data_IF_110723537784
#
_entry.id   IF_110723537784
#
_cell.length_a   1.000
_cell.length_b   1.000
_cell.length_c   1.000
_cell.angle_alpha   90.00
_cell.angle_beta   90.00
_cell.angle_gamma   90.00
#
_symmetry.space_group_name_H-M   'P 1'
#
loop_
_entity.id
_entity.type
_entity.pdbx_description
1 polymer ?
#
# COMPACT_ATOMS: atom_id res chain seq x y z
N UNK A 1 9.11 12.21 5.82
CA UNK A 1 8.70 10.48 4.21
C UNK A 1 8.42 12.16 3.17
N UNK A 2 9.07 11.31 1.88
CA UNK A 2 8.44 12.48 1.18
C UNK A 2 7.98 12.20 0.10
N UNK A 3 7.23 13.08 0.04
CA UNK A 3 5.90 13.40 -0.85
C UNK A 3 6.09 12.59 -2.41
N UNK A 4 4.89 11.52 -3.19
CA UNK A 4 4.83 11.22 -4.17
C UNK A 4 5.33 11.69 -5.45
N UNK A 5 4.79 13.41 -5.63
CA UNK A 5 5.25 13.92 -6.93
C UNK A 5 6.70 14.41 -7.05
N UNK A 6 7.40 14.32 -5.79
CA UNK A 6 9.13 14.93 -5.71
C UNK A 6 9.78 13.57 -5.99
N UNK A 7 9.43 12.61 -5.27
CA UNK A 7 9.91 10.96 -4.85
C UNK A 7 11.71 11.23 -5.78
N UNK A 8 11.75 11.35 -6.94
CA UNK A 8 13.06 11.19 -7.33
C UNK A 8 14.06 12.25 -7.56
N UNK A 9 13.66 13.62 -7.01
CA UNK A 9 14.23 14.51 -6.96
C UNK A 9 15.34 15.30 -5.80
N UNK A 10 16.49 15.17 -5.69
CA UNK A 10 17.51 15.51 -4.84
C UNK A 10 17.82 14.24 -3.80
N UNK A 11 17.81 13.13 -4.41
CA UNK A 11 17.98 11.53 -3.61
C UNK A 11 19.29 11.86 -3.68
N UNK A 12 19.81 11.68 -2.16
CA UNK A 12 20.99 11.52 -2.04
C UNK A 12 21.81 10.01 -2.24
N UNK A 13 23.24 10.44 -3.01
CA UNK A 13 24.20 8.79 -3.42
C UNK A 13 24.12 8.69 -2.67
N UNK A 14 24.05 6.95 -2.52
CA UNK A 14 23.89 5.61 -2.09
C UNK A 14 24.70 4.98 -3.23
N UNK A 15 25.16 3.65 -2.46
CA UNK A 15 25.85 2.49 -3.26
C UNK A 15 25.05 1.73 -3.27
N UNK A 16 25.08 1.07 -4.51
CA UNK A 16 24.06 -0.08 -4.91
C UNK A 16 23.95 -1.10 -3.74
N UNK A 17 25.06 -1.29 -3.12
CA UNK A 17 24.73 -2.51 -1.52
C UNK A 17 23.93 -1.34 -0.68
N UNK A 18 23.78 -0.39 -0.53
CA UNK A 18 22.53 0.61 0.44
C UNK A 18 21.35 0.17 -0.11
N UNK A 19 21.22 0.74 -1.55
CA UNK A 19 19.91 0.50 -1.90
C UNK A 19 19.32 -0.40 -1.73
N UNK A 20 20.31 -1.99 -2.20
CA UNK A 20 19.87 -3.38 -1.90
C UNK A 20 19.11 -3.08 -0.61
N UNK A 21 20.43 -3.04 0.49
CA UNK A 21 19.80 -3.10 1.86
C UNK A 21 18.21 -2.61 2.62
N UNK A 22 18.29 -0.96 1.42
CA UNK A 22 16.58 -0.28 1.76
C UNK A 22 15.79 -1.31 1.37
N UNK A 23 15.78 -2.11 0.30
CA UNK A 23 14.83 -2.75 -0.43
C UNK A 23 14.49 -3.92 0.41
N UNK A 24 15.28 -4.32 1.17
CA UNK A 24 15.41 -5.95 2.45
C UNK A 24 14.75 -5.18 3.29
N UNK A 25 15.27 -3.86 3.95
CA UNK A 25 14.18 -3.05 5.08
C UNK A 25 13.15 -3.38 5.18
N UNK A 26 12.63 -2.51 3.87
CA UNK A 26 11.34 -2.13 3.75
C UNK A 26 10.47 -3.54 2.98
N UNK A 27 11.09 -4.96 2.37
CA UNK A 27 10.04 -5.91 2.27
C UNK A 27 10.11 -6.85 3.72
N UNK A 28 11.05 -6.66 4.55
CA UNK A 28 10.28 -7.23 5.61
C UNK A 28 9.56 -6.42 6.77
N UNK A 29 9.58 -4.98 6.80
CA UNK A 29 8.46 -4.08 7.10
C UNK A 29 7.38 -4.49 6.47
N UNK A 30 7.14 -4.16 5.17
CA UNK A 30 5.82 -4.97 4.67
C UNK A 30 5.37 -6.15 4.73
N UNK A 31 6.07 -7.63 5.27
CA UNK A 31 5.66 -8.22 5.21
C UNK A 31 5.31 -8.28 6.86
N UNK A 32 6.61 -7.65 7.44
CA UNK A 32 6.00 -8.35 9.34
C UNK A 32 4.47 -7.57 9.47
N UNK A 33 3.93 -6.21 8.48
CA UNK A 33 2.52 -5.86 9.10
C UNK A 33 1.52 -6.55 8.12
N UNK A 34 1.91 -7.31 7.65
CA UNK A 34 0.78 -8.32 6.26
C UNK A 34 -0.44 -8.21 7.54
N UNK A 35 0.05 -9.30 8.82
CA UNK A 35 -0.73 -10.23 9.76
C UNK A 35 -1.72 -8.99 10.53
N UNK A 36 -1.14 -7.67 10.76
CA UNK A 36 -1.65 -6.34 11.40
C UNK A 36 -3.16 -6.21 10.46
N UNK A 37 -2.50 -5.73 9.05
CA UNK A 37 -3.48 -5.43 8.34
C UNK A 37 -5.14 -6.41 8.36
N UNK A 38 -4.45 -7.43 7.83
CA UNK A 38 -5.64 -8.67 8.69
C UNK A 38 -6.32 -8.61 9.17
N UNK A 39 -5.78 -8.04 10.53
CA UNK A 39 -6.65 -8.01 11.69
C UNK A 39 -7.53 -6.56 11.75
N UNK A 40 -6.94 -5.57 11.30
CA UNK A 40 -7.47 -4.55 11.12
C UNK A 40 -9.02 -4.65 9.94
N UNK A 41 -8.63 -5.22 9.23
CA UNK A 41 -9.19 -5.66 8.04
C UNK A 41 -11.13 -6.88 8.80
N UNK A 42 -10.42 -7.58 9.70
CA UNK A 42 -11.10 -8.19 10.45
C UNK A 42 -11.72 -7.28 11.54
N UNK A 43 -11.59 -5.89 11.88
CA UNK A 43 -12.45 -5.26 13.14
C UNK A 43 -13.36 -4.07 12.04
N UNK A 44 -12.71 -3.69 10.75
CA UNK A 44 -13.68 -3.41 10.03
C UNK A 44 -14.79 -4.29 9.14
N UNK A 45 -14.65 -5.32 9.38
CA UNK A 45 -16.01 -6.49 9.34
C UNK A 45 -16.99 -6.60 10.19
N UNK A 46 -16.11 -6.44 11.75
CA UNK A 46 -16.58 -6.58 12.74
C UNK A 46 -17.53 -5.31 13.04
N UNK A 47 -16.99 -3.99 12.60
CA UNK A 47 -17.67 -3.35 13.27
C UNK A 47 -19.16 -3.01 12.02
N UNK A 48 -18.61 -3.50 10.44
CA UNK A 48 -20.10 -3.26 9.97
C UNK A 48 -20.95 -4.63 9.79
N UNK A 49 -20.83 -5.62 10.93
CA UNK A 49 -21.65 -6.49 11.38
C UNK A 49 -22.25 -6.46 12.22
N UNK A 50 -21.87 -5.60 13.12
CA UNK A 50 -22.40 -4.98 14.82
C UNK A 50 -23.34 -3.92 14.24
N UNK A 51 -23.03 -2.83 12.98
CA UNK A 51 -23.76 -1.93 12.51
C UNK A 51 -25.19 -2.39 11.67
N UNK A 52 -25.06 -4.08 11.51
CA UNK A 52 -26.47 -4.34 11.46
C UNK A 52 -27.58 -4.49 10.22
N UNK A 53 -26.92 -2.99 9.09
CA UNK A 53 -27.45 -2.38 7.96
C UNK A 53 -28.07 -1.00 9.05
N UNK A 54 -27.78 -1.22 9.97
CA UNK A 54 -28.25 0.30 10.79
C UNK A 54 -27.34 1.74 9.99
N UNK A 55 -27.66 2.69 9.68
CA UNK A 55 -27.28 4.01 9.04
C UNK A 55 -27.46 5.54 10.10
N UNK A 56 -27.36 4.87 10.98
CA UNK A 56 -27.60 6.24 12.28
C UNK A 56 -26.11 6.50 12.42
N UNK A 57 -25.60 7.57 12.90
CA UNK A 57 -24.54 8.09 12.70
C UNK A 57 -23.59 7.62 13.61
N UNK A 58 -23.73 6.90 14.54
CA UNK A 58 -23.09 6.25 15.87
C UNK A 58 -22.53 5.04 14.87
N UNK A 59 -23.36 4.20 14.68
CA UNK A 59 -22.72 3.20 13.92
C UNK A 59 -21.61 3.57 12.10
N UNK A 60 -22.34 4.81 12.10
CA UNK A 60 -21.34 5.20 10.82
C UNK A 60 -20.06 5.89 10.83
N UNK A 61 -19.43 6.44 12.52
CA UNK A 61 -18.39 6.45 13.12
C UNK A 61 -17.78 5.66 13.73
N UNK A 62 -18.44 4.50 13.97
CA UNK A 62 -17.51 3.50 15.01
C UNK A 62 -17.13 2.45 13.38
N UNK A 63 -17.58 2.24 11.95
CA UNK A 63 -17.57 1.80 10.70
C UNK A 63 -16.24 2.77 10.30
N UNK A 64 -16.43 4.06 10.20
CA UNK A 64 -15.14 4.95 10.00
C UNK A 64 -14.35 4.96 10.84
N UNK A 65 -14.12 4.97 12.00
CA UNK A 65 -13.15 4.55 13.19
C UNK A 65 -11.91 3.52 12.74
N UNK A 66 -12.60 2.46 12.56
CA UNK A 66 -12.23 0.90 11.99
C UNK A 66 -11.42 1.34 10.70
N UNK A 67 -11.92 1.81 9.39
CA UNK A 67 -11.83 1.94 8.09
C UNK A 67 -10.49 3.08 8.55
N UNK A 68 -10.55 3.80 9.53
CA UNK A 68 -9.27 4.83 9.47
C UNK A 68 -8.41 4.29 9.82
N UNK A 69 -8.23 3.36 11.25
CA UNK A 69 -7.13 2.44 11.50
C UNK A 69 -6.31 1.70 10.62
N UNK A 70 -7.49 0.83 9.85
CA UNK A 70 -7.10 0.09 8.64
C UNK A 70 -5.91 1.01 7.36
N UNK A 71 -6.56 2.11 7.41
CA UNK A 71 -6.34 2.79 6.31
C UNK A 71 -4.74 3.48 6.60
N UNK A 72 -4.00 3.82 7.74
CA UNK A 72 -3.03 4.09 8.49
C UNK A 72 -2.34 2.85 8.53
N UNK A 73 -2.20 1.30 8.27
CA UNK A 73 -1.84 0.47 8.18
C UNK A 73 -1.59 0.19 6.73
N UNK A 74 -2.59 0.59 5.58
CA UNK A 74 -2.20 0.58 4.15
C UNK A 74 -1.07 1.16 4.33
N UNK A 75 -1.05 2.79 4.26
CA UNK A 75 -0.49 3.96 4.31
C UNK A 75 1.12 3.38 4.93
N UNK A 76 1.54 2.46 6.15
CA UNK A 76 2.42 2.12 6.06
C UNK A 76 2.97 1.06 5.10
N UNK A 77 2.01 0.04 4.59
CA UNK A 77 2.36 -0.85 3.61
C UNK A 77 3.19 -0.23 2.13
N UNK A 78 2.03 0.99 1.79
CA UNK A 78 2.07 1.50 0.62
C UNK A 78 3.33 2.21 0.59
N UNK A 79 3.85 2.88 2.01
CA UNK A 79 4.99 3.60 1.81
C UNK A 79 6.36 3.06 1.80
N UNK A 80 6.25 1.44 2.35
CA UNK A 80 7.40 0.57 2.30
C UNK A 80 7.26 0.23 0.40
N UNK A 81 6.37 -0.35 -0.40
CA UNK A 81 6.36 -0.04 -1.54
C UNK A 81 7.13 1.11 -2.51
N UNK A 82 6.70 2.54 -1.52
CA UNK A 82 7.19 3.74 -2.76
C UNK A 82 8.64 3.83 -2.04
N UNK A 83 9.09 3.22 -0.80
CA UNK A 83 10.40 3.36 -0.85
C UNK A 83 11.38 2.10 -1.48
N UNK A 84 10.81 0.80 -1.12
CA UNK A 84 11.72 -0.19 -2.57
C UNK A 84 11.60 0.59 -4.25
N UNK A 85 10.23 1.26 -4.50
CA UNK A 85 10.01 1.59 -5.92
C UNK A 85 11.17 2.80 -6.21
N UNK A 86 11.78 3.41 -5.21
CA UNK A 86 12.63 4.73 -5.14
C UNK A 86 13.99 3.88 -5.41
N UNK A 87 14.64 2.89 -4.53
CA UNK A 87 15.40 2.56 -4.58
C UNK A 87 15.99 1.25 -5.62
N UNK A 88 15.01 0.82 -6.20
CA UNK A 88 14.81 0.35 -7.39
C UNK A 88 15.10 1.00 -8.61
N UNK A 89 14.16 2.82 -8.55
CA UNK A 89 14.77 3.34 -9.89
C UNK A 89 16.21 3.51 -10.06
N UNK A 90 17.06 3.38 -8.65
CA UNK A 90 17.88 4.23 -8.79
C UNK A 90 18.69 3.02 -9.12
N UNK A 91 18.74 2.26 -8.69
CA UNK A 91 19.83 0.74 -9.20
C UNK A 91 19.51 0.35 -10.81
N UNK A 92 18.00 0.82 -11.26
CA UNK A 92 17.78 0.47 -12.57
C UNK A 92 18.81 1.86 -13.42
N UNK A 93 19.05 2.30 -13.46
CA UNK A 93 19.85 3.64 -14.13
C UNK A 93 21.29 3.15 -14.02
N UNK A 94 21.76 2.24 -13.00
CA UNK A 94 23.05 1.79 -13.58
C UNK A 94 23.10 0.53 -13.62
N UNK A 95 22.43 -0.40 -13.58
CA UNK A 95 22.19 -1.88 -13.98
C UNK A 95 21.21 -2.09 -14.86
N UNK A 96 21.08 -2.58 -16.17
CA UNK A 96 20.23 -2.96 -17.04
C UNK A 96 19.17 -3.86 -16.14
N UNK A 97 19.52 -5.34 -15.74
CA UNK A 97 18.87 -6.30 -15.10
C UNK A 97 17.91 -5.19 -13.56
N UNK A 98 17.73 -4.71 -13.09
CA UNK A 98 16.92 -3.59 -12.01
C UNK A 98 16.16 -2.76 -13.07
N UNK A 99 16.58 -2.46 -14.38
CA UNK A 99 15.28 -2.16 -15.13
C UNK A 99 14.48 -3.00 -15.87
N UNK A 100 15.09 -4.12 -16.09
CA UNK A 100 13.96 -4.84 -16.62
C UNK A 100 13.04 -5.87 -15.43
N UNK A 101 13.32 -5.84 -14.30
CA UNK A 101 12.55 -6.13 -12.68
C UNK A 101 11.59 -4.76 -12.58
N UNK A 102 12.04 -3.77 -12.97
CA UNK A 102 11.46 -2.57 -12.43
C UNK A 102 9.83 -2.74 -13.63
N UNK A 103 10.08 -2.91 -15.06
CA UNK A 103 9.66 -2.76 -16.05
C UNK A 103 8.59 -4.09 -15.69
N UNK A 104 9.21 -4.95 -14.95
CA UNK A 104 8.11 -6.40 -15.01
C UNK A 104 7.09 -5.97 -14.01
N UNK A 105 7.30 -5.50 -12.92
CA UNK A 105 6.81 -4.87 -11.87
C UNK A 105 6.28 -3.76 -11.86
N UNK A 106 5.86 -2.73 -12.83
CA UNK A 106 5.58 -1.65 -12.97
C UNK A 106 3.99 -1.11 -12.86
N UNK A 107 3.42 -2.29 -13.48
CA UNK A 107 1.91 -1.92 -12.95
C UNK A 107 1.87 -1.91 -11.31
N UNK A 108 2.20 -3.04 -10.72
CA UNK A 108 2.12 -3.19 -8.66
C UNK A 108 3.10 -2.01 -8.62
N UNK A 109 4.10 -1.27 -8.53
CA UNK A 109 4.81 -0.62 -7.97
C UNK A 109 3.75 1.14 -8.26
N UNK A 110 3.26 1.14 -9.57
CA UNK A 110 2.52 2.20 -10.07
C UNK A 110 1.45 1.99 -8.97
N UNK A 111 0.69 0.96 -8.93
CA UNK A 111 -0.70 1.25 -7.85
C UNK A 111 -0.73 1.66 -6.50
N UNK A 112 0.79 0.71 -6.19
CA UNK A 112 0.69 1.36 -4.37
C UNK A 112 1.31 3.01 -4.45
N UNK A 113 1.94 3.20 -5.58
CA UNK A 113 2.73 4.60 -5.47
C UNK A 113 1.43 5.51 -5.73
N UNK A 114 0.76 5.50 -6.30
CA UNK A 114 -0.36 5.78 -6.39
C UNK A 114 -1.66 6.05 -5.71
N UNK A 115 -2.20 4.93 -4.75
CA UNK A 115 -2.73 4.81 -3.27
C UNK A 115 -1.91 5.45 -2.41
N UNK A 116 -0.78 5.25 -2.31
CA UNK A 116 0.47 6.45 -1.22
C UNK A 116 0.34 7.70 -1.76
N UNK A 117 -0.23 8.22 -2.35
CA UNK A 117 -0.47 9.59 -3.12
C UNK A 117 -2.16 9.94 -2.34
N UNK A 118 -2.66 8.92 -2.20
CA UNK A 118 -4.35 9.26 -1.84
C UNK A 118 -4.44 9.10 -0.40
N UNK A 119 -3.54 7.99 0.26
CA UNK A 119 -3.14 8.01 1.53
C UNK A 119 -2.61 8.91 2.67
N UNK A 120 -2.16 10.34 1.82
CA UNK A 120 -1.57 11.06 2.20
C UNK A 120 -2.71 12.23 3.33
N UNK A 121 -4.08 11.96 2.65
CA UNK A 121 -5.51 12.21 2.99
C UNK A 121 -6.08 11.28 3.71
N UNK A 122 -5.21 10.51 4.84
CA UNK A 122 -6.41 9.17 5.10
C UNK A 122 -7.60 10.11 5.51
N UNK A 123 -7.79 10.75 6.19
CA UNK A 123 -9.79 10.69 6.07
C UNK A 123 -10.56 11.40 4.86
N UNK A 124 -9.92 11.82 3.81
CA UNK A 124 -10.71 11.98 2.50
C UNK A 124 -10.98 10.71 2.34
N UNK A 125 -9.78 9.99 2.66
CA UNK A 125 -10.06 8.41 2.17
C UNK A 125 -11.05 7.73 2.31
N UNK A 126 -11.46 7.74 3.67
CA UNK A 126 -12.36 7.28 4.61
C UNK A 126 -13.84 7.51 4.35
N UNK A 127 -13.98 9.06 4.25
CA UNK A 127 -15.36 9.72 3.35
C UNK A 127 -15.86 9.40 2.18
N UNK A 128 -14.41 8.90 1.31
CA UNK A 128 -14.62 8.54 -0.05
C UNK A 128 -15.26 6.86 0.15
N UNK A 129 -14.78 5.93 1.29
CA UNK A 129 -15.80 4.74 1.02
C UNK A 129 -17.33 5.19 1.17
N UNK A 130 -17.71 6.02 1.66
CA UNK A 130 -19.61 5.74 2.03
C UNK A 130 -19.92 6.36 0.72
N UNK A 131 -21.04 6.01 0.80
CA UNK A 131 -22.16 5.89 -0.59
C UNK A 131 -23.18 6.77 0.02
N UNK A 132 -23.70 8.03 -0.44
CA UNK A 132 -24.51 8.32 0.42
C UNK A 132 -25.90 8.41 -0.32
N UNK A 133 -26.10 7.81 -1.73
CA UNK A 133 -26.76 7.51 -2.33
C UNK A 133 -27.93 6.08 -2.25
N UNK A 134 -27.05 5.06 -1.73
CA UNK A 134 -27.09 3.96 -1.43
C UNK A 134 -26.88 3.26 0.07
N UNK A 135 -26.72 4.16 1.43
CA UNK A 135 -26.23 4.83 2.40
C UNK A 135 -25.64 3.43 2.66
N UNK A 136 -24.36 3.05 2.25
CA UNK A 136 -23.82 1.96 2.32
C UNK A 136 -21.84 2.21 2.03
N UNK A 137 -21.29 1.19 2.74
CA UNK A 137 -20.00 1.11 2.85
C UNK A 137 -19.38 0.18 1.89
N UNK A 138 -19.48 0.79 0.29
CA UNK A 138 -19.18 -0.30 -0.92
C UNK A 138 -18.27 -1.39 -0.96
N UNK A 139 -16.93 -0.42 -0.24
CA UNK A 139 -15.87 -1.23 -0.66
C UNK A 139 -15.00 -2.02 0.71
N UNK A 140 -15.60 -1.54 2.42
CA UNK A 140 -15.45 -2.62 3.43
C UNK A 140 -16.22 -3.73 3.21
N UNK A 141 -17.47 -4.31 2.34
CA UNK A 141 -18.11 -5.35 2.22
C UNK A 141 -17.31 -6.13 1.51
N UNK A 142 -16.16 -5.62 0.83
CA UNK A 142 -15.93 -6.58 -0.54
C UNK A 142 -14.58 -6.78 -0.44
N UNK A 143 -13.84 -5.84 0.89
CA UNK A 143 -12.53 -5.74 0.82
C UNK A 143 -11.87 -5.32 0.13
N UNK A 144 -12.21 -4.42 -0.58
CA UNK A 144 -12.10 -3.49 -1.87
C UNK A 144 -12.29 -1.90 -1.96
N UNK A 145 -11.23 -1.24 -1.15
CA UNK A 145 -11.32 0.45 -0.97
C UNK A 145 -10.32 0.92 -2.22
N UNK A 146 -11.69 2.20 -2.26
CA UNK A 146 -11.57 3.19 -3.12
C UNK A 146 -10.67 4.33 -2.98
N UNK A 147 -9.46 4.31 -3.64
CA UNK A 147 -8.15 5.56 -3.81
C UNK A 147 -8.27 6.03 -5.11
N UNK A 148 -9.00 7.34 -4.91
CA UNK A 148 -9.07 7.70 -6.67
C UNK A 148 -9.88 6.88 -7.41
N UNK A 149 -9.65 6.49 -8.48
CA UNK A 149 -10.14 5.67 -9.25
C UNK A 149 -9.74 4.02 -9.16
N UNK A 150 -8.82 3.46 -8.13
CA UNK A 150 -8.09 2.72 -7.99
C UNK A 150 -8.97 1.84 -6.60
N UNK A 151 -9.40 0.49 -7.50
CA UNK A 151 -9.45 -0.21 -5.95
C UNK A 151 -8.30 -0.90 -5.45
N UNK A 152 -8.33 -0.64 -3.99
CA UNK A 152 -6.80 -1.69 -3.77
C UNK A 152 -7.22 -2.23 -2.45
N UNK A 153 -6.67 -3.41 -2.14
CA UNK A 153 -6.34 -4.16 -0.95
C UNK A 153 -5.22 -4.55 -0.40
N UNK A 154 -5.14 -4.86 0.73
CA UNK A 154 -3.28 -5.72 0.90
C UNK A 154 -4.62 -7.39 1.05
N UNK A 155 -4.00 -8.47 0.52
CA UNK A 155 -4.39 -9.34 0.12
C UNK A 155 -3.41 -10.30 0.00
N UNK A 156 -3.13 -12.20 -0.25
CA UNK A 156 -2.60 -12.74 -0.24
C UNK A 156 -1.65 -12.63 -1.73
N UNK A 157 -2.42 -12.32 -2.70
CA UNK A 157 -1.77 -11.94 -4.24
C UNK A 157 -1.01 -10.44 -3.79
N UNK A 158 -1.04 -9.63 -2.96
CA UNK A 158 -0.54 -8.11 -2.92
C UNK A 158 1.09 -8.95 -2.58
N UNK A 159 0.70 -9.55 -1.38
CA UNK A 159 2.10 -10.28 -0.52
C UNK A 159 2.99 -11.39 -1.15
N UNK A 160 2.39 -11.87 -2.09
CA UNK A 160 3.24 -12.95 -3.46
C UNK A 160 3.50 -12.00 -4.32
N UNK A 161 3.02 -10.75 -4.49
CA UNK A 161 3.96 -9.50 -5.82
C UNK A 161 4.82 -9.57 -4.86
N UNK A 162 4.86 -8.45 -3.30
CA UNK A 162 6.24 -8.08 -2.98
C UNK A 162 7.15 -9.07 -2.97
N UNK A 163 7.06 -10.79 -2.56
CA UNK A 163 7.68 -11.78 -2.43
C UNK A 163 8.80 -11.89 -3.76
N UNK A 164 7.76 -12.28 -4.91
CA UNK A 164 8.34 -11.86 -6.26
C UNK A 164 9.38 -11.19 -6.96
N UNK A 165 8.96 -9.77 -6.71
CA UNK A 165 9.74 -8.91 -6.55
C UNK A 165 11.03 -8.45 -5.85
N UNK A 166 10.78 -8.63 -4.30
CA UNK A 166 12.18 -8.76 -3.58
C UNK A 166 13.07 -10.07 -4.39
N UNK A 167 12.45 -11.17 -4.32
CA UNK A 167 13.71 -12.37 -4.79
C UNK A 167 14.29 -11.95 -6.35
N UNK A 168 13.10 -11.59 -7.06
CA UNK A 168 14.03 -10.95 -8.08
C UNK A 168 15.20 -10.09 -8.16
N UNK A 169 15.02 -9.06 -7.13
CA UNK A 169 16.34 -8.63 -6.74
C UNK A 169 17.31 -8.72 -5.95
N UNK A 170 16.93 -9.90 -5.22
CA UNK A 170 17.99 -10.85 -4.64
C UNK A 170 18.71 -11.50 -5.79
N UNK A 171 18.10 -12.05 -6.59
CA UNK A 171 18.83 -12.83 -7.52
C UNK A 171 19.75 -12.20 -8.95
N UNK A 172 19.72 -11.27 -8.54
CA UNK A 172 20.42 -10.15 -9.86
C UNK A 172 21.84 -9.80 -8.30
N UNK A 173 21.47 -10.13 -7.15
CA UNK A 173 23.08 -9.80 -6.43
C UNK A 173 23.85 -11.06 -5.93
N UNK A 174 23.06 -12.02 -6.37
CA UNK A 174 24.18 -13.32 -6.67
C UNK A 174 24.91 -14.12 -7.85
N UNK A 175 24.34 -12.97 -8.95
CA UNK A 175 25.19 -13.27 -10.20
C UNK A 175 25.93 -12.15 -9.97
#
# INVERSE_FOLDING_TARGET
MRDVPNRYRGLAPRTPEMLRSIVRKFYRGAVSHYDLIQLKKADVRQALAQAGGSSDEESRREIARALHTLFLEFHFYVTCWLQIEMALYRLAREDERYARIMQRFGCELQTHVTVRHHLDQTEECVRAQWDEERRTWLGAERDQYRFGEILFTVDEKSLASLHELYEAVQAVSSS
#
